data_IF_597432680499
#
_entry.id   IF_597432680499
#
_cell.length_a   1.000
_cell.length_b   1.000
_cell.length_c   1.000
_cell.angle_alpha   90.00
_cell.angle_beta   90.00
_cell.angle_gamma   90.00
#
_symmetry.space_group_name_H-M   'P 1'
#
loop_
_entity.id
_entity.type
_entity.pdbx_description
1 polymer ?
#
# COMPACT_ATOMS: atom_id res chain seq x y z
N UNK A 1 1.59 -15.21 6.66
CA UNK A 1 3.24 -15.31 7.57
C UNK A 1 4.54 -15.97 6.69
N UNK A 2 3.61 -16.19 5.34
CA UNK A 2 5.04 -16.41 4.54
C UNK A 2 5.58 -15.69 3.47
N UNK A 3 4.80 -13.81 3.69
CA UNK A 3 5.74 -13.53 2.53
C UNK A 3 6.59 -12.19 3.35
N UNK A 4 7.65 -12.24 2.40
CA UNK A 4 8.69 -11.05 2.85
C UNK A 4 8.89 -9.14 2.20
N UNK A 5 8.66 -8.95 3.16
CA UNK A 5 9.06 -7.49 2.36
C UNK A 5 10.65 -6.92 3.22
N UNK A 6 11.70 -6.73 1.87
CA UNK A 6 12.73 -5.88 2.08
C UNK A 6 12.88 -4.69 2.08
N UNK A 7 14.10 -3.59 2.53
CA UNK A 7 14.20 -2.57 2.12
C UNK A 7 15.57 -2.40 2.13
N UNK A 8 16.52 -1.60 1.13
CA UNK A 8 17.82 -1.82 1.29
C UNK A 8 18.19 0.15 0.57
N UNK A 9 18.15 0.72 1.80
CA UNK A 9 18.73 1.99 1.32
C UNK A 9 19.92 2.43 1.03
N UNK A 10 21.08 3.16 -0.03
CA UNK A 10 21.83 3.75 -0.42
C UNK A 10 22.01 5.23 -0.22
N UNK A 11 22.85 5.73 0.69
CA UNK A 11 22.70 7.73 0.72
C UNK A 11 24.72 7.70 0.91
N UNK A 12 24.89 8.24 -0.71
CA UNK A 12 26.27 8.70 -0.67
C UNK A 12 25.94 9.79 -0.98
N UNK A 13 26.56 11.16 0.03
CA UNK A 13 26.29 12.36 0.14
C UNK A 13 28.42 12.94 0.31
N UNK A 14 28.55 13.57 -0.92
CA UNK A 14 29.37 13.99 -1.39
C UNK A 14 29.97 15.98 -1.13
N UNK A 15 28.60 16.28 -0.38
CA UNK A 15 28.65 17.39 -0.03
C UNK A 15 28.43 18.02 1.68
N UNK A 16 28.92 19.20 1.88
CA UNK A 16 28.69 18.97 3.96
C UNK A 16 28.01 19.90 3.88
N UNK A 17 27.11 20.34 3.71
CA UNK A 17 26.17 21.20 3.68
C UNK A 17 24.73 20.62 3.32
N UNK A 18 24.58 19.29 2.98
CA UNK A 18 23.73 18.45 2.81
C UNK A 18 22.95 18.25 3.77
N UNK A 19 21.50 18.15 4.09
CA UNK A 19 20.78 17.63 4.91
C UNK A 19 19.74 16.85 4.08
N UNK A 20 19.81 15.50 4.67
CA UNK A 20 19.24 13.92 3.81
C UNK A 20 18.49 13.13 5.10
N UNK A 21 17.76 13.24 4.94
CA UNK A 21 16.35 12.34 5.86
C UNK A 21 15.99 11.11 4.78
N UNK A 22 15.80 9.88 5.61
CA UNK A 22 15.34 8.64 4.95
C UNK A 22 14.26 7.66 6.00
N UNK A 23 13.05 7.34 5.45
CA UNK A 23 11.75 6.61 6.02
C UNK A 23 11.85 5.45 5.68
N UNK A 24 11.20 4.83 6.47
CA UNK A 24 10.86 3.61 5.70
C UNK A 24 9.68 2.91 6.77
N UNK A 25 8.78 2.50 6.48
CA UNK A 25 7.99 1.94 7.13
C UNK A 25 7.16 0.14 7.11
N UNK A 26 7.17 -0.51 7.92
CA UNK A 26 6.16 -1.60 7.11
C UNK A 26 5.06 -1.88 8.08
N UNK A 27 4.16 -2.22 7.07
CA UNK A 27 2.46 -2.48 7.68
C UNK A 27 2.01 -3.67 7.13
N UNK A 28 0.84 -4.42 8.12
CA UNK A 28 0.59 -5.39 7.55
C UNK A 28 -1.08 -5.47 8.19
N UNK A 29 -1.96 -5.93 7.19
CA UNK A 29 -3.33 -5.61 7.32
C UNK A 29 -3.36 -6.61 8.51
N UNK A 30 -4.28 -6.19 9.48
CA UNK A 30 -4.73 -6.67 11.11
C UNK A 30 -5.85 -7.14 11.00
N UNK A 31 -6.19 -8.51 11.64
CA UNK A 31 -7.11 -8.99 11.69
C UNK A 31 -8.35 -8.58 12.11
N UNK A 32 -8.06 -7.52 13.09
CA UNK A 32 -9.09 -6.59 13.74
C UNK A 32 -9.42 -5.69 12.51
N UNK A 33 -8.82 -5.14 11.89
CA UNK A 33 -9.02 -4.27 10.98
C UNK A 33 -10.06 -5.20 9.73
N UNK A 34 -9.94 -6.45 9.20
CA UNK A 34 -10.87 -6.89 8.77
C UNK A 34 -12.07 -7.30 9.60
N UNK A 35 -11.75 -7.53 10.80
CA UNK A 35 -13.18 -7.98 11.54
C UNK A 35 -13.73 -6.90 12.17
N UNK A 36 -13.67 -5.64 11.94
CA UNK A 36 -13.81 -4.22 11.95
C UNK A 36 -15.09 -4.00 11.00
N UNK A 37 -14.32 -4.13 9.53
CA UNK A 37 -14.89 -4.26 8.20
C UNK A 37 -15.89 -5.23 8.15
N UNK A 38 -16.03 -6.28 8.45
CA UNK A 38 -16.90 -7.09 8.59
C UNK A 38 -17.92 -6.97 9.59
N UNK A 39 -18.02 -6.43 10.13
CA UNK A 39 -18.76 -6.23 11.55
C UNK A 39 -19.82 -5.05 10.71
N UNK A 40 -19.37 -4.28 9.68
CA UNK A 40 -20.33 -3.28 8.78
C UNK A 40 -21.06 -3.59 7.50
N UNK A 41 -20.60 -5.02 7.57
CA UNK A 41 -21.13 -6.01 6.63
C UNK A 41 -20.47 -5.64 5.02
N UNK A 42 -19.18 -5.32 4.93
CA UNK A 42 -17.94 -5.16 4.02
C UNK A 42 -17.29 -6.54 3.77
N UNK A 43 -17.69 -7.09 2.76
CA UNK A 43 -16.52 -8.61 2.42
C UNK A 43 -15.32 -8.35 2.82
N UNK A 44 -14.82 -9.23 2.79
CA UNK A 44 -12.92 -9.26 3.49
C UNK A 44 -12.62 -8.68 1.70
N UNK A 45 -12.88 -9.09 0.28
CA UNK A 45 -12.16 -9.21 -0.33
C UNK A 45 -11.87 -7.35 -0.69
N UNK A 46 -13.41 -6.35 -0.70
CA UNK A 46 -13.71 -5.57 -0.45
C UNK A 46 -12.81 -4.45 0.71
N UNK A 47 -12.75 -5.39 2.07
CA UNK A 47 -11.78 -4.77 2.85
C UNK A 47 -10.94 -4.18 2.61
N UNK A 48 -10.05 -5.64 1.89
CA UNK A 48 -8.53 -5.60 1.31
C UNK A 48 -8.40 -3.95 0.55
N UNK A 49 -9.33 -4.31 -0.56
CA UNK A 49 -9.19 -3.57 -1.88
C UNK A 49 -8.97 -2.19 -1.17
N UNK A 50 -9.96 -1.65 -0.17
CA UNK A 50 -10.20 -0.44 0.10
C UNK A 50 -8.58 -0.28 1.43
N UNK A 51 -8.41 -0.59 2.09
CA UNK A 51 -7.16 -0.63 2.69
C UNK A 51 -5.50 -0.66 2.35
N UNK A 52 -5.74 -1.26 1.02
CA UNK A 52 -4.57 -1.12 -0.08
C UNK A 52 -4.56 0.70 -0.88
N UNK A 53 -6.29 0.60 -1.01
CA UNK A 53 -6.02 1.78 -1.97
C UNK A 53 -5.77 2.94 -1.40
N UNK A 54 -6.15 2.94 0.42
CA UNK A 54 -5.76 3.78 0.97
C UNK A 54 -4.45 4.00 1.60
N UNK A 55 -3.70 2.84 1.45
CA UNK A 55 -2.06 3.13 1.62
C UNK A 55 -1.43 3.68 0.19
N UNK A 56 -2.34 3.40 -0.81
CA UNK A 56 -1.17 3.78 -2.02
C UNK A 56 -2.14 4.91 -2.72
N UNK A 57 -3.17 5.71 -1.66
CA UNK A 57 -3.63 7.21 -2.20
C UNK A 57 -2.47 7.77 -2.24
N UNK A 58 -1.59 8.11 -1.80
CA UNK A 58 -0.92 9.56 -1.78
C UNK A 58 -0.05 9.42 -3.13
N UNK A 59 0.65 8.57 -3.63
CA UNK A 59 1.41 7.82 -4.92
C UNK A 59 0.28 8.17 -6.07
N UNK A 60 -0.76 7.36 -5.93
CA UNK A 60 -2.13 7.88 -6.95
C UNK A 60 -2.54 8.87 -7.18
N UNK A 61 -2.51 10.03 -6.17
CA UNK A 61 -2.71 11.37 -6.28
C UNK A 61 -1.75 12.14 -6.96
N UNK A 62 -0.25 11.45 -7.64
CA UNK A 62 0.43 11.76 -7.95
C UNK A 62 0.26 11.83 -9.75
N UNK A 63 -0.44 10.31 -9.41
CA UNK A 63 -0.64 10.18 -11.10
C UNK A 63 -1.68 11.14 -11.79
N UNK A 64 -1.29 11.36 -13.31
CA UNK A 64 -2.61 11.86 -13.99
C UNK A 64 -4.25 10.60 -13.49
N UNK A 65 -5.01 11.98 -13.70
CA UNK A 65 -6.43 10.90 -13.47
C UNK A 65 -6.74 9.79 -14.14
N UNK A 66 -6.66 10.31 -15.24
CA UNK A 66 -6.68 8.95 -16.25
C UNK A 66 -5.46 7.78 -15.75
N UNK A 67 -4.99 7.43 -15.86
CA UNK A 67 -3.74 6.50 -14.97
C UNK A 67 -4.22 6.21 -13.45
N UNK A 68 -4.46 7.09 -12.86
CA UNK A 68 -4.75 6.81 -11.53
C UNK A 68 -6.31 5.93 -10.99
N UNK A 69 -7.20 6.27 -12.08
CA UNK A 69 -8.28 5.39 -12.14
C UNK A 69 -7.81 3.49 -12.78
N UNK A 70 -7.31 3.68 -13.55
CA UNK A 70 -6.69 2.33 -13.97
C UNK A 70 -5.93 1.90 -13.02
N UNK A 71 -4.52 2.36 -12.63
CA UNK A 71 -3.78 1.60 -11.59
C UNK A 71 -4.60 0.90 -10.83
N UNK A 72 -5.92 1.80 -9.95
CA UNK A 72 -7.31 1.25 -8.72
C UNK A 72 -7.62 -0.17 -9.30
N UNK A 73 -7.84 0.09 -10.38
CA UNK A 73 -8.74 -0.90 -11.26
C UNK A 73 -7.40 -2.22 -11.28
N UNK A 74 -6.67 -2.24 -11.53
CA UNK A 74 -5.81 -3.15 -12.15
C UNK A 74 -5.13 -3.49 -10.43
N UNK A 75 -4.97 -3.41 -9.42
CA UNK A 75 -4.05 -3.59 -8.27
C UNK A 75 -5.92 -4.28 -7.92
N UNK A 76 -7.03 -3.69 -7.46
CA UNK A 76 -8.44 -4.78 -7.25
C UNK A 76 -8.10 -6.15 -7.90
N UNK A 77 -8.08 -6.21 -9.16
CA UNK A 77 -7.89 -7.56 -10.26
C UNK A 77 -6.77 -8.46 -9.68
N UNK A 78 -5.71 -7.80 -9.49
CA UNK A 78 -4.77 -8.68 -8.85
C UNK A 78 -4.55 -9.08 -7.41
N UNK A 79 -5.71 -8.66 -6.12
CA UNK A 79 -6.06 -8.70 -4.95
C UNK A 79 -7.19 -10.15 -5.11
N UNK A 80 -7.92 -10.06 -5.93
CA UNK A 80 -8.99 -11.12 -6.45
C UNK A 80 -8.00 -12.11 -6.50
N UNK A 81 -8.37 -13.55 -6.07
CA UNK A 81 -8.06 -15.03 -5.51
C UNK A 81 -6.52 -14.99 -5.50
N UNK A 82 -5.77 -13.44 -4.89
CA UNK A 82 -4.65 -13.86 -4.53
C UNK A 82 -4.28 -13.77 -3.57
N UNK A 83 -5.01 -13.54 -2.77
CA UNK A 83 -4.83 -13.54 -1.22
C UNK A 83 -5.60 -14.30 -0.65
N UNK A 84 -5.10 -15.49 0.09
CA UNK A 84 -5.59 -16.92 -0.13
C UNK A 84 -4.74 -17.95 0.62
#
# INVERSE_FOLDING_TARGET
DQSGAHTFPYIDVRNPTARVEHEASTSKIGEDQLFYFAQRGVGAEAAVSMIINGFCKEVFQQLPMEFAVEATKLLGLKLEGSVG
#
